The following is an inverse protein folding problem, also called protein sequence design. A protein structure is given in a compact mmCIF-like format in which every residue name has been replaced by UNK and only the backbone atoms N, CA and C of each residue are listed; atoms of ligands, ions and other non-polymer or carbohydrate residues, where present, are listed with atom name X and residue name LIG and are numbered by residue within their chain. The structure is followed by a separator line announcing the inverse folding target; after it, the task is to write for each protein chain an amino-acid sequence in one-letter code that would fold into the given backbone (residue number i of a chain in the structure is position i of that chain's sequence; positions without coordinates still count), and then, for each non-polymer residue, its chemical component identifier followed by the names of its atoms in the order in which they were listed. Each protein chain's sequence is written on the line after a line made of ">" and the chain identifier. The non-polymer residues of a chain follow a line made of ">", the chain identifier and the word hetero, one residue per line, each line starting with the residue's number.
data_IF_610927988572
#
_entry.id   IF_610927988572
#
_cell.length_a   1.000
_cell.length_b   1.000
_cell.length_c   1.000
_cell.angle_alpha   90.00
_cell.angle_beta   90.00
_cell.angle_gamma   90.00
#
_symmetry.space_group_name_H-M   'P 1'
#
loop_
_entity.id
_entity.type
_entity.pdbx_description
1 polymer ?
#
# COMPACT_ATOMS: atom_id res chain seq x y z
N UNK A 1 59.04 -2.49 -24.64
CA UNK A 1 59.68 -1.60 -24.85
C UNK A 1 59.45 -0.94 -25.74
N UNK A 2 59.12 0.35 -25.29
CA UNK A 2 59.84 1.02 -24.21
C UNK A 2 58.64 2.47 -23.56
N UNK A 3 59.06 2.48 -22.42
CA UNK A 3 59.37 3.73 -21.83
C UNK A 3 59.43 5.43 -22.80
N UNK A 4 59.58 6.19 -21.99
CA UNK A 4 58.63 6.88 -20.52
C UNK A 4 58.64 8.43 -20.90
N UNK A 5 57.85 8.97 -20.12
CA UNK A 5 58.14 10.77 -19.74
C UNK A 5 57.89 12.06 -20.84
N UNK A 6 57.03 12.46 -20.13
CA UNK A 6 57.22 13.88 -20.08
C UNK A 6 55.81 14.39 -19.88
N UNK A 7 55.48 14.63 -18.48
CA UNK A 7 56.16 15.80 -17.25
C UNK A 7 54.46 17.09 -17.32
N UNK A 8 54.09 16.98 -16.30
CA UNK A 8 53.70 18.00 -15.24
C UNK A 8 52.72 19.26 -16.38
N UNK A 9 51.24 19.37 -16.08
CA UNK A 9 50.86 20.51 -15.84
C UNK A 9 49.63 20.59 -14.69
N UNK A 10 50.20 21.34 -13.58
CA UNK A 10 49.09 21.34 -12.48
C UNK A 10 47.79 21.74 -12.66
N UNK A 11 46.63 21.68 -11.86
CA UNK A 11 45.55 22.28 -11.96
C UNK A 11 44.77 21.14 -10.26
N UNK A 12 45.26 21.86 -9.59
CA UNK A 12 44.04 21.62 -8.14
C UNK A 12 43.06 22.01 -8.18
N UNK A 13 42.32 21.16 -8.73
CA UNK A 13 40.16 21.59 -8.48
C UNK A 13 40.07 20.72 -7.35
N UNK A 14 39.87 21.49 -5.95
CA UNK A 14 39.27 21.09 -4.70
C UNK A 14 38.01 21.87 -5.40
N UNK A 15 37.21 20.13 -5.17
CA UNK A 15 36.07 20.24 -5.40
C UNK A 15 35.67 19.70 -3.80
N UNK A 16 35.09 20.48 -3.04
CA UNK A 16 34.19 20.75 -1.70
C UNK A 16 33.55 19.40 -1.23
N UNK A 17 34.34 18.18 -0.39
CA UNK A 17 33.16 17.44 0.31
C UNK A 17 31.71 18.23 0.89
N UNK A 18 30.98 18.36 0.83
CA UNK A 18 29.35 18.67 1.25
C UNK A 18 29.60 17.70 2.73
N UNK A 19 29.74 17.82 3.64
CA UNK A 19 28.77 17.24 4.36
C UNK A 19 27.53 17.41 4.88
N UNK A 20 26.64 16.61 4.39
CA UNK A 20 25.68 16.97 4.58
C UNK A 20 24.87 16.74 6.09
N UNK A 21 25.04 17.30 6.94
CA UNK A 21 24.60 17.33 8.17
C UNK A 21 22.52 17.20 8.12
N UNK A 22 22.66 16.12 8.47
CA UNK A 22 21.35 15.69 9.06
C UNK A 22 20.59 16.57 9.79
N UNK A 23 20.16 17.45 9.44
CA UNK A 23 19.32 17.84 10.07
C UNK A 23 18.33 17.26 11.36
N UNK A 24 18.95 16.97 12.62
CA UNK A 24 17.97 15.89 13.43
C UNK A 24 16.15 16.62 13.24
N UNK A 25 15.69 15.71 12.90
CA UNK A 25 14.39 15.79 13.18
C UNK A 25 14.13 16.02 14.22
N UNK A 26 13.36 17.45 14.77
CA UNK A 26 13.57 17.48 15.94
C UNK A 26 11.83 16.99 16.62
N UNK A 27 12.68 15.54 17.37
CA UNK A 27 11.81 14.77 18.03
C UNK A 27 10.94 15.77 19.22
N UNK A 28 9.63 16.29 19.12
CA UNK A 28 9.20 16.61 20.50
C UNK A 28 8.77 15.30 21.27
N UNK A 29 9.53 15.37 22.77
CA UNK A 29 9.19 14.33 23.89
C UNK A 29 7.84 14.86 23.83
N UNK A 30 6.87 13.75 24.35
CA UNK A 30 5.57 14.12 24.79
C UNK A 30 5.71 14.65 26.12
N UNK A 31 6.95 14.38 26.90
CA UNK A 31 7.03 15.09 28.30
C UNK A 31 7.49 16.87 27.96
N UNK A 32 7.43 17.43 27.00
CA UNK A 32 7.43 18.80 26.80
C UNK A 32 5.66 19.28 26.18
N UNK A 33 5.06 19.13 26.18
CA UNK A 33 3.59 19.28 25.79
C UNK A 33 2.91 19.70 27.07
N UNK A 34 2.69 21.02 27.15
CA UNK A 34 2.15 21.60 28.30
C UNK A 34 0.85 20.29 28.98
N UNK A 35 0.47 20.09 30.29
CA UNK A 35 0.07 19.27 30.69
C UNK A 35 -1.61 19.91 30.82
N UNK A 36 -2.31 19.02 30.28
CA UNK A 36 -3.77 20.00 30.43
C UNK A 36 -4.31 20.64 31.43
N UNK A 37 -4.74 21.72 31.64
CA UNK A 37 -5.00 22.31 32.70
C UNK A 37 -6.24 21.76 33.12
N UNK A 38 -6.48 21.03 34.53
CA UNK A 38 -7.12 20.50 35.23
C UNK A 38 -9.02 21.65 35.22
N UNK A 39 -10.01 21.44 34.55
CA UNK A 39 -11.14 22.43 34.72
C UNK A 39 -11.93 21.63 35.66
N UNK A 40 -11.39 22.26 36.57
CA UNK A 40 -12.30 22.09 38.41
C UNK A 40 -13.89 22.62 37.72
N UNK A 41 -14.82 21.16 37.87
CA UNK A 41 -16.40 21.57 37.77
C UNK A 41 -17.00 19.88 37.56
N UNK A 42 -16.59 18.94 38.59
CA UNK A 42 -17.20 18.14 38.69
C UNK A 42 -17.30 17.75 40.45
N UNK A 43 -19.12 17.74 40.23
CA UNK A 43 -19.81 17.51 41.33
C UNK A 43 -18.95 15.99 42.04
N UNK A 44 -19.41 16.04 43.89
CA UNK A 44 -17.99 14.69 43.55
C UNK A 44 -18.92 13.33 44.40
N UNK A 45 -20.21 13.63 43.61
CA UNK A 45 -21.13 11.80 43.61
C UNK A 45 -21.35 11.20 41.98
N UNK A 46 -19.89 11.27 41.71
CA UNK A 46 -20.40 9.55 41.12
C UNK A 46 -19.13 8.97 39.88
N UNK A 47 -18.24 8.47 41.00
CA UNK A 47 -17.19 7.92 40.91
C UNK A 47 -17.60 6.70 39.89
N UNK A 48 -17.79 6.73 38.78
CA UNK A 48 -17.45 5.91 37.43
C UNK A 48 -16.30 6.19 37.08
N UNK A 49 -15.20 5.80 37.09
CA UNK A 49 -14.01 5.45 36.76
C UNK A 49 -13.73 5.68 35.05
N UNK A 50 -13.86 6.60 34.51
CA UNK A 50 -13.63 6.92 33.31
C UNK A 50 -12.62 5.05 32.79
N UNK A 51 -13.28 5.20 31.89
CA UNK A 51 -12.27 3.76 30.84
C UNK A 51 -10.87 3.99 30.98
N UNK A 52 -9.82 3.39 31.52
CA UNK A 52 -8.10 3.77 30.92
C UNK A 52 -8.14 3.97 29.35
N UNK A 53 -7.91 5.26 29.31
CA UNK A 53 -8.12 5.76 27.83
C UNK A 53 -7.00 5.05 27.11
N UNK A 54 -6.50 4.28 26.46
CA UNK A 54 -5.57 3.59 25.71
C UNK A 54 -4.94 4.29 24.38
N UNK A 55 -4.20 5.00 24.65
CA UNK A 55 -3.64 6.14 23.28
C UNK A 55 -2.65 5.23 22.58
N UNK A 56 -2.52 3.94 22.30
CA UNK A 56 -2.07 3.06 21.63
C UNK A 56 -2.19 1.56 21.37
N UNK A 57 -2.22 1.33 20.13
CA UNK A 57 -3.05 -0.04 19.48
C UNK A 57 -1.96 -0.33 18.96
N UNK A 58 -1.31 -1.90 18.60
CA UNK A 58 -0.80 -2.88 17.86
C UNK A 58 -1.26 -3.05 16.81
N UNK A 59 -1.01 -3.12 15.40
CA UNK A 59 -1.75 -3.75 13.96
C UNK A 59 -0.51 -4.27 13.57
N UNK A 60 -1.23 -5.57 12.43
CA UNK A 60 -0.31 -6.53 11.77
C UNK A 60 -0.39 -5.40 10.63
N UNK A 61 0.38 -5.70 9.54
CA UNK A 61 0.74 -5.11 8.23
C UNK A 61 1.39 -6.24 7.61
N UNK A 62 0.90 -6.17 6.16
CA UNK A 62 1.32 -7.27 5.20
C UNK A 62 3.38 -7.02 5.38
N UNK A 63 4.17 -7.74 5.06
CA UNK A 63 5.53 -7.74 4.71
C UNK A 63 5.86 -7.47 3.46
N UNK A 64 6.58 -6.65 2.44
CA UNK A 64 7.47 -6.59 1.85
C UNK A 64 7.40 -7.66 0.91
N UNK A 65 7.74 -8.69 1.47
CA UNK A 65 7.91 -9.66 0.95
C UNK A 65 7.15 -10.86 0.98
N UNK A 66 5.96 -10.69 1.59
CA UNK A 66 5.00 -11.23 1.27
C UNK A 66 3.87 -10.72 -0.08
N UNK A 67 3.90 -9.38 0.13
CA UNK A 67 3.51 -8.67 -1.03
C UNK A 67 4.50 -9.06 -2.36
N UNK A 68 5.59 -9.37 -2.19
CA UNK A 68 6.06 -9.36 -3.31
C UNK A 68 5.52 -10.66 -3.89
N UNK A 69 5.91 -11.47 -3.00
CA UNK A 69 5.12 -13.25 -3.42
C UNK A 69 3.82 -13.38 -4.01
N UNK A 70 2.98 -12.41 -3.33
CA UNK A 70 1.78 -11.95 -4.04
C UNK A 70 2.08 -11.53 -4.97
N UNK A 71 2.50 -10.64 -5.64
CA UNK A 71 2.48 -9.56 -6.50
C UNK A 71 2.83 -10.85 -7.92
N UNK A 72 4.26 -11.07 -7.53
CA UNK A 72 5.26 -12.53 -8.17
C UNK A 72 3.83 -13.43 -9.00
N UNK A 73 3.16 -14.01 -7.86
CA UNK A 73 2.14 -15.10 -8.24
C UNK A 73 0.89 -14.64 -8.99
N UNK A 74 0.42 -13.88 -8.68
CA UNK A 74 -0.69 -12.81 -9.95
C UNK A 74 -0.27 -12.52 -11.01
N UNK A 75 1.11 -11.81 -11.44
CA UNK A 75 1.55 -11.33 -12.83
C UNK A 75 1.75 -12.96 -13.26
N UNK A 76 2.36 -14.17 -12.75
CA UNK A 76 2.30 -15.32 -13.37
C UNK A 76 1.35 -15.66 -13.66
N UNK A 77 0.48 -15.93 -13.25
CA UNK A 77 -0.90 -16.70 -13.60
C UNK A 77 -1.33 -16.38 -14.60
N UNK A 78 -1.55 -14.60 -14.46
CA UNK A 78 -1.90 -13.44 -15.84
C UNK A 78 -1.01 -13.68 -16.92
N UNK A 79 0.04 -13.96 -16.83
CA UNK A 79 1.03 -14.34 -18.34
C UNK A 79 0.95 -15.89 -18.37
N UNK A 80 0.52 -16.77 -17.69
CA UNK A 80 0.13 -17.91 -18.07
C UNK A 80 -0.80 -18.38 -18.72
N UNK A 81 -1.73 -17.42 -18.64
CA UNK A 81 -2.87 -17.29 -19.15
C UNK A 81 -2.97 -16.32 -20.29
N UNK A 82 -1.90 -16.02 -20.85
CA UNK A 82 -1.78 -14.91 -22.11
C UNK A 82 -1.73 -13.80 -22.37
N UNK A 83 -1.94 -12.68 -20.62
CA UNK A 83 -2.27 -11.92 -20.34
C UNK A 83 -1.09 -10.97 -19.72
N UNK A 84 -0.84 -9.75 -19.92
CA UNK A 84 0.16 -9.04 -19.97
C UNK A 84 -0.02 -7.80 -18.78
N UNK A 85 0.16 -7.78 -17.57
CA UNK A 85 -0.36 -7.28 -16.63
C UNK A 85 0.29 -6.22 -15.69
N UNK A 86 0.12 -5.31 -14.92
CA UNK A 86 -0.10 -4.69 -14.26
C UNK A 86 -0.14 -5.26 -12.43
N UNK A 87 0.51 -5.44 -11.83
CA UNK A 87 0.14 -5.58 -10.25
C UNK A 87 0.86 -4.80 -9.10
N UNK A 88 -0.34 -4.43 -8.65
CA UNK A 88 -0.31 -3.56 -7.84
C UNK A 88 -0.33 -4.05 -5.99
N UNK A 89 0.43 -3.86 -5.03
CA UNK A 89 0.12 -4.43 -3.53
C UNK A 89 0.16 -3.07 -2.88
N UNK A 90 -0.59 -3.12 -1.64
CA UNK A 90 -0.34 -1.72 -0.76
C UNK A 90 -0.65 -2.50 0.25
N UNK A 91 -0.11 -1.93 1.64
CA UNK A 91 -0.27 -2.44 2.83
C UNK A 91 -1.27 -1.77 3.25
N UNK A 92 -1.37 -1.51 4.56
CA UNK A 92 -3.33 -1.29 5.47
C UNK A 92 -2.73 0.07 5.32
N UNK A 93 -1.82 0.54 5.10
CA UNK A 93 -2.07 2.22 4.93
C UNK A 93 -2.74 2.58 4.17
N UNK A 94 -2.96 1.75 2.77
CA UNK A 94 -2.57 2.11 1.37
C UNK A 94 -1.86 2.27 0.81
N UNK A 95 -0.42 2.46 1.47
CA UNK A 95 0.66 2.75 1.17
C UNK A 95 1.12 1.55 -0.09
N UNK A 96 1.60 2.02 -0.93
CA UNK A 96 2.01 0.94 -1.99
C UNK A 96 3.61 0.43 -2.19
N UNK A 97 3.86 -1.44 -1.79
CA UNK A 97 4.94 -1.71 -1.31
C UNK A 97 5.63 -2.70 -2.64
N UNK A 98 4.27 -2.71 -3.42
CA UNK A 98 5.25 -3.79 -4.89
C UNK A 98 4.29 -2.97 -5.96
N UNK A 99 4.83 -2.89 -7.16
CA UNK A 99 4.54 -2.49 -8.55
C UNK A 99 4.95 -3.32 -9.64
N UNK A 100 4.79 -3.91 -10.23
CA UNK A 100 4.86 -5.11 -10.97
C UNK A 100 4.39 -4.86 -12.32
N UNK A 101 5.02 -3.90 -13.24
CA UNK A 101 4.75 -4.34 -15.06
C UNK A 101 4.99 -5.10 -15.61
N UNK A 102 4.27 -6.04 -16.58
CA UNK A 102 4.61 -6.95 -17.54
C UNK A 102 5.49 -5.98 -18.81
N UNK A 103 6.23 -6.89 -19.43
CA UNK A 103 7.11 -6.15 -20.46
C UNK A 103 6.22 -4.80 -21.53
N UNK A 104 4.94 -5.89 -21.85
CA UNK A 104 3.95 -5.79 -22.85
C UNK A 104 2.24 -5.40 -22.47
N UNK A 105 2.23 -5.12 -20.87
CA UNK A 105 1.45 -4.52 -20.35
C UNK A 105 1.08 -2.49 -20.70
N UNK A 106 -0.36 -2.56 -20.95
CA UNK A 106 -0.83 -1.31 -21.29
C UNK A 106 -0.15 -0.21 -20.86
N UNK A 107 0.11 1.22 -20.83
CA UNK A 107 1.03 2.38 -20.50
C UNK A 107 -0.19 2.52 -19.19
N UNK A 108 -1.46 2.52 -19.21
CA UNK A 108 -2.21 2.90 -18.25
C UNK A 108 -2.52 1.88 -16.73
N UNK A 109 -2.01 0.51 -17.29
CA UNK A 109 -2.50 -0.60 -16.60
C UNK A 109 -1.73 -0.34 -14.87
N UNK A 110 -0.60 0.16 -14.50
CA UNK A 110 -0.17 0.77 -13.16
C UNK A 110 -0.97 1.47 -12.41
N UNK A 111 -1.37 2.32 -13.22
CA UNK A 111 -2.53 3.16 -12.49
C UNK A 111 -3.54 2.39 -12.08
N UNK A 112 -4.24 2.03 -13.33
CA UNK A 112 -5.67 1.39 -12.77
C UNK A 112 -5.44 0.08 -11.97
N UNK A 113 -4.50 -0.33 -11.80
CA UNK A 113 -3.89 -1.31 -10.60
C UNK A 113 -4.06 -0.68 -9.44
N UNK A 114 -2.97 0.29 -9.26
CA UNK A 114 -3.30 1.46 -7.89
C UNK A 114 -4.45 1.64 -7.86
N UNK A 115 -5.11 2.22 -8.81
CA UNK A 115 -6.52 2.31 -8.33
C UNK A 115 -7.36 1.27 -7.44
N UNK A 116 -7.59 0.38 -7.88
CA UNK A 116 -7.46 -0.97 -8.14
C UNK A 116 -7.66 -1.36 -6.48
N UNK A 117 -6.44 -1.35 -6.29
CA UNK A 117 -5.63 -1.96 -5.17
C UNK A 117 -6.45 -0.95 -3.78
N UNK A 118 -6.10 0.52 -4.19
CA UNK A 118 -6.41 1.03 -3.00
C UNK A 118 -8.17 1.14 -2.78
N UNK A 119 -8.79 1.22 -3.95
CA UNK A 119 -10.38 1.35 -3.89
C UNK A 119 -10.44 -0.11 -3.16
N UNK A 120 -10.09 -1.07 -3.43
CA UNK A 120 -10.26 -2.09 -2.36
C UNK A 120 -10.21 -2.16 -1.24
N UNK A 121 -9.09 -1.94 -0.96
CA UNK A 121 -8.93 -1.14 0.42
C UNK A 121 -9.73 -0.29 1.38
N UNK A 122 -9.46 0.41 0.89
CA UNK A 122 -10.57 1.77 1.25
C UNK A 122 -12.28 1.29 1.82
N UNK A 123 -12.77 0.96 0.80
CA UNK A 123 -14.01 0.35 0.76
C UNK A 123 -13.77 -1.22 1.41
N UNK A 124 -12.75 -1.64 1.72
CA UNK A 124 -12.95 -2.63 2.73
C UNK A 124 -13.61 -4.14 1.44
N UNK A 125 -13.91 -3.96 0.29
CA UNK A 125 -14.48 -4.83 -0.25
C UNK A 125 -13.87 -4.96 -2.02
N UNK A 126 -14.26 -6.39 -2.61
CA UNK A 126 -13.10 -6.16 -3.91
C UNK A 126 -14.40 -5.74 -5.18
N UNK A 127 -13.44 -4.77 -5.86
CA UNK A 127 -13.91 -3.72 -6.62
C UNK A 127 -15.22 -4.05 -7.41
N UNK A 128 -15.09 -5.62 -7.95
CA UNK A 128 -16.40 -6.50 -8.75
C UNK A 128 -17.55 -6.34 -7.81
N UNK A 129 -17.40 -6.47 -6.15
CA UNK A 129 -18.59 -6.23 -5.53
C UNK A 129 -18.93 -4.89 -5.40
N UNK A 130 -17.84 -3.83 -5.60
CA UNK A 130 -18.31 -2.72 -5.40
C UNK A 130 -18.98 -2.03 -7.42
N UNK A 131 -18.67 -2.70 -8.03
CA UNK A 131 -19.21 -2.32 -9.18
C UNK A 131 -20.51 -2.71 -9.71
N UNK A 132 -20.63 -4.05 -9.59
CA UNK A 132 -22.22 -4.93 -8.87
C UNK A 132 -22.96 -4.08 -8.39
N UNK A 133 -22.29 -3.41 -6.67
CA UNK A 133 -23.42 -2.58 -6.18
C UNK A 133 -24.00 -1.16 -6.36
N UNK A 134 -23.19 -0.74 -7.97
CA UNK A 134 -23.38 0.69 -8.20
C UNK A 134 -24.43 0.33 -9.35
N UNK A 135 -24.18 -0.69 -9.87
CA UNK A 135 -25.04 -1.74 -11.23
C UNK A 135 -26.67 -1.58 -10.28
N UNK A 136 -27.17 -2.31 -9.08
CA UNK A 136 -28.12 -1.96 -8.72
C UNK A 136 -28.28 -1.42 -7.70
N UNK A 137 -27.54 -0.61 -7.29
CA UNK A 137 -28.22 0.96 -6.75
C UNK A 137 -27.37 2.31 -6.80
N UNK A 138 -28.50 2.78 -7.93
CA UNK A 138 -27.97 3.88 -9.03
C UNK A 138 -27.49 5.05 -8.30
N UNK A 139 -28.29 5.18 -6.52
CA UNK A 139 -27.34 6.13 -5.56
C UNK A 139 -26.54 5.78 -5.49
N UNK A 140 -25.71 5.12 -5.52
CA UNK A 140 -24.29 5.00 -5.48
C UNK A 140 -22.91 5.61 -6.63
N UNK A 141 -24.13 5.66 -7.55
CA UNK A 141 -23.19 6.29 -8.70
C UNK A 141 -22.33 7.20 -8.56
N UNK A 142 -22.84 8.75 -7.88
CA UNK A 142 -21.92 9.31 -7.45
C UNK A 142 -20.96 9.32 -6.53
N UNK A 143 -20.21 8.19 -5.94
CA UNK A 143 -19.15 7.24 -5.23
C UNK A 143 -18.05 6.67 -6.45
N UNK A 144 -18.58 7.25 -7.18
CA UNK A 144 -17.33 6.64 -8.45
C UNK A 144 -17.03 8.21 -9.31
N UNK A 145 -17.59 9.12 -8.64
CA UNK A 145 -16.70 10.81 -9.19
C UNK A 145 -15.25 10.87 -7.89
N UNK A 146 -15.53 10.39 -6.90
CA UNK A 146 -14.50 10.64 -5.92
C UNK A 146 -13.16 10.24 -6.50
N UNK A 147 -12.08 11.27 -6.38
CA UNK A 147 -10.90 11.37 -6.95
C UNK A 147 -10.38 10.11 -5.61
N UNK A 148 -9.71 8.53 -7.33
CA UNK A 148 -9.06 7.90 -6.67
C UNK A 148 -9.52 6.61 -6.65
N UNK A 149 -11.20 6.13 -6.88
CA UNK A 149 -12.02 5.16 -6.85
C UNK A 149 -12.30 4.90 -8.32
N UNK A 150 -12.04 3.84 -8.42
CA UNK A 150 -11.96 2.36 -9.24
C UNK A 150 -12.68 1.36 -8.63
N UNK A 151 -14.21 1.31 -9.63
CA UNK A 151 -15.07 0.07 -9.33
C UNK A 151 -15.11 -0.47 -10.48
N UNK A 152 -13.91 -1.26 -10.70
CA UNK A 152 -13.70 -2.11 -12.02
C UNK A 152 -12.81 -3.42 -11.75
N UNK A 153 -13.29 -4.64 -11.48
CA UNK A 153 -12.80 -6.04 -11.10
C UNK A 153 -11.69 -5.98 -11.15
N UNK A 154 -10.68 -6.52 -10.43
CA UNK A 154 -9.29 -6.77 -10.13
C UNK A 154 -8.90 -6.40 -9.05
N UNK A 155 -9.55 -5.41 -7.88
CA UNK A 155 -9.00 -5.25 -6.66
C UNK A 155 -9.66 -5.82 -5.53
N UNK A 156 -9.00 -6.57 -4.83
CA UNK A 156 -8.82 -7.96 -3.44
C UNK A 156 -8.62 -7.51 -2.37
N UNK A 157 -9.05 -7.26 -1.05
CA UNK A 157 -8.05 -6.92 -0.10
C UNK A 157 -7.73 -8.37 0.30
N UNK A 158 -6.27 -7.96 1.37
CA UNK A 158 -5.59 -9.21 2.00
C UNK A 158 -6.20 -8.95 3.48
N UNK A 159 -6.20 -9.87 3.60
CA UNK A 159 -6.74 -10.28 5.43
C UNK A 159 -5.99 -11.38 5.52
N UNK A 160 -5.72 -10.98 6.76
CA UNK A 160 -5.21 -12.14 7.96
C UNK A 160 -6.03 -11.89 9.13
N UNK A 161 -6.18 -13.20 10.13
CA UNK A 161 -7.27 -13.37 11.09
C UNK A 161 -8.19 -12.15 11.25
N UNK A 162 -9.36 -12.21 10.56
CA UNK A 162 -10.14 -11.34 9.90
C UNK A 162 -9.90 -9.59 9.85
N UNK A 163 -8.67 -9.66 10.11
CA UNK A 163 -8.55 -8.31 9.84
C UNK A 163 -7.71 -7.49 8.66
N UNK A 164 -7.87 -6.79 7.97
CA UNK A 164 -7.27 -5.98 6.15
C UNK A 164 -6.64 -5.84 6.86
N UNK A 165 -5.06 -6.43 5.93
CA UNK A 165 -3.42 -5.89 6.31
C UNK A 165 -3.03 -5.51 5.04
N UNK A 166 -3.44 -5.00 3.89
CA UNK A 166 -3.80 -4.71 2.86
C UNK A 166 -4.59 -4.99 1.55
N UNK A 167 -3.97 -4.48 0.13
CA UNK A 167 -4.81 -4.79 -0.93
C UNK A 167 -4.24 -5.25 -2.05
N UNK A 168 -4.55 -6.11 -3.09
CA UNK A 168 -4.06 -6.18 -4.48
C UNK A 168 -4.42 -5.59 -5.26
N UNK A 169 -4.24 -5.07 -6.44
CA UNK A 169 -4.91 -4.35 -7.42
C UNK A 169 -4.17 -4.92 -8.80
N UNK A 170 -5.09 -5.74 -9.50
CA UNK A 170 -4.53 -6.31 -11.29
C UNK A 170 -4.71 -5.35 -12.51
N UNK A 171 -4.21 -4.92 -13.45
CA UNK A 171 -4.71 -4.93 -14.54
C UNK A 171 -3.98 -4.93 -16.04
N UNK A 172 -4.78 -5.49 -16.98
CA UNK A 172 -4.40 -5.45 -18.59
C UNK A 172 -4.79 -6.44 -18.85
N UNK A 173 -5.82 -7.54 -18.74
CA UNK A 173 -6.44 -8.68 -18.95
C UNK A 173 -7.31 -8.01 -19.84
N UNK A 174 -8.14 -9.08 -20.95
CA UNK A 174 -8.66 -8.27 -21.98
C UNK A 174 -10.04 -7.86 -21.12
N UNK A 175 -10.54 -8.51 -20.16
CA UNK A 175 -11.49 -8.00 -18.97
C UNK A 175 -11.29 -8.11 -17.29
N UNK A 176 -11.88 -7.52 -17.04
CA UNK A 176 -11.83 -7.26 -15.56
C UNK A 176 -12.10 -8.34 -14.72
N UNK A 177 -12.07 -9.16 -15.13
CA UNK A 177 -12.81 -10.37 -13.99
C UNK A 177 -11.63 -11.57 -14.35
N UNK A 178 -10.39 -10.90 -15.36
CA UNK A 178 -9.66 -11.84 -15.69
C UNK A 178 -8.09 -11.33 -14.59
N UNK A 179 -8.37 -9.96 -14.59
CA UNK A 179 -7.78 -9.43 -13.42
C UNK A 179 -7.77 -9.80 -12.40
N UNK A 180 -8.98 -9.83 -11.83
CA UNK A 180 -9.41 -9.88 -10.65
C UNK A 180 -9.16 -11.56 -10.24
N UNK A 181 -9.00 -12.14 -11.19
CA UNK A 181 -9.12 -14.10 -11.21
C UNK A 181 -7.22 -13.94 -10.75
N UNK A 182 -6.76 -13.49 -11.28
CA UNK A 182 -5.03 -13.19 -11.25
C UNK A 182 -4.87 -12.95 -9.87
N UNK A 183 -5.73 -11.76 -9.29
CA UNK A 183 -5.10 -11.02 -7.98
C UNK A 183 -5.68 -12.41 -7.04
N UNK A 184 -6.75 -12.91 -7.01
CA UNK A 184 -7.24 -13.87 -5.69
C UNK A 184 -6.43 -15.09 -6.13
N UNK A 185 -5.83 -15.60 -7.18
CA UNK A 185 -4.65 -16.46 -7.55
C UNK A 185 -3.36 -16.24 -7.11
N UNK A 186 -2.74 -15.08 -7.43
CA UNK A 186 -1.65 -14.26 -6.05
C UNK A 186 -2.11 -14.52 -4.75
N UNK A 187 -2.86 -14.67 -4.27
CA UNK A 187 -2.90 -15.05 -2.47
C UNK A 187 -2.80 -16.03 -1.87
N UNK A 188 -2.96 -17.45 -2.88
CA UNK A 188 -2.58 -18.82 -2.91
C UNK A 188 -1.42 -19.14 -2.15
N UNK A 189 -0.25 -18.22 -2.37
CA UNK A 189 1.09 -19.01 -2.04
C UNK A 189 1.31 -18.00 -0.27
N UNK A 190 0.51 -17.61 0.15
CA UNK A 190 0.14 -17.50 1.19
C UNK A 190 -0.96 -17.40 2.53
N UNK A 191 -1.91 -17.87 1.58
CA UNK A 191 -3.07 -18.20 2.50
C UNK A 191 -3.05 -18.87 3.52
N UNK A 192 -2.52 -19.85 3.79
CA UNK A 192 -2.35 -20.78 5.04
C UNK A 192 -1.51 -19.66 6.12
N UNK A 193 -0.57 -19.28 5.44
CA UNK A 193 0.37 -18.13 6.47
C UNK A 193 -0.66 -17.06 7.30
N UNK A 194 -1.57 -16.45 6.16
CA UNK A 194 -2.57 -15.88 6.34
C UNK A 194 -3.87 -16.15 7.81
N UNK A 195 -3.94 -17.08 7.35
CA UNK A 195 -5.16 -17.80 8.61
C UNK A 195 -4.78 -18.26 10.00
N UNK A 196 -3.05 -18.16 10.30
CA UNK A 196 -2.35 -18.89 11.36
C UNK A 196 -2.10 -17.74 11.76
N UNK A 197 -1.81 -16.48 10.78
CA UNK A 197 -0.96 -15.31 11.80
C UNK A 197 -2.04 -14.95 13.12
N UNK A 198 -1.07 -15.04 14.44
CA UNK A 198 -1.18 -14.18 15.60
C UNK A 198 -1.18 -12.65 15.76
#
# INVERSE_FOLDING_TARGET
>A
MNKTKFLNLILALAIGVVSATVQAASTIKISDLPKPKANNSVSPNNQQSAPEMNVLYKTHNLTPQAALVVAQAAMKNCRDSGYQVSVVVVDRGGVMQVLLRDRLAGIKTPEIATLKAKTALSFKSSTSVLAEAVLENKSLEAVTDVPGVLFLGGGITITAAGTIIGAIGVSGAPDAKFDERCAIIGLKPIAGMLEFAE
#
